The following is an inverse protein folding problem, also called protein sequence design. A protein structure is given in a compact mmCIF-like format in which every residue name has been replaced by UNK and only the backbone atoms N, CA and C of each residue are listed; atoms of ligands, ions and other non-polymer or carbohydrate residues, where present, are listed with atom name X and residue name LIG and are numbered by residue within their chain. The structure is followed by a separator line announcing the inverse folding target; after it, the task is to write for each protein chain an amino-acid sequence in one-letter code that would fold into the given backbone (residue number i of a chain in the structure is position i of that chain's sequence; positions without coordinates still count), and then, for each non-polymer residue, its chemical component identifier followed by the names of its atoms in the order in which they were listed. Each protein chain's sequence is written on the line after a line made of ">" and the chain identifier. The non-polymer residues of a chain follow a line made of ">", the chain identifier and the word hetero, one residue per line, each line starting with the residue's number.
data_IF_202275025301
#
_entry.id   IF_202275025301
#
_cell.length_a   1.000
_cell.length_b   1.000
_cell.length_c   1.000
_cell.angle_alpha   90.00
_cell.angle_beta   90.00
_cell.angle_gamma   90.00
#
_symmetry.space_group_name_H-M   'P 1'
#
loop_
_entity.id
_entity.type
_entity.pdbx_description
1 polymer ?
#
# COMPACT_ATOMS: atom_id res chain seq x y z
N UNK A 1 -6.14 -10.39 -16.28
CA UNK A 1 -5.97 -11.27 -17.19
C UNK A 1 -5.36 -12.19 -18.51
N UNK A 2 -4.38 -12.06 -18.83
CA UNK A 2 -3.62 -12.82 -19.60
C UNK A 2 -2.81 -13.37 -18.72
N UNK A 3 -2.15 -12.63 -17.78
CA UNK A 3 -1.26 -13.33 -16.43
C UNK A 3 -1.84 -14.30 -15.50
N UNK A 4 -3.24 -14.17 -15.66
CA UNK A 4 -4.15 -14.87 -14.76
C UNK A 4 -4.69 -16.07 -15.54
N UNK A 5 -4.75 -15.89 -16.69
CA UNK A 5 -5.01 -16.86 -17.65
C UNK A 5 -3.82 -18.00 -18.04
N UNK A 6 -2.41 -17.42 -17.56
CA UNK A 6 -1.31 -18.35 -17.70
C UNK A 6 -0.59 -19.14 -16.40
N UNK A 7 -1.80 -18.98 -15.12
CA UNK A 7 -1.50 -19.41 -13.87
C UNK A 7 -0.60 -19.00 -13.05
N UNK A 8 -0.80 -17.69 -13.20
CA UNK A 8 0.83 -16.69 -11.91
C UNK A 8 -0.06 -16.74 -10.91
N UNK A 9 0.92 -17.21 -9.62
CA UNK A 9 -0.14 -16.67 -8.39
C UNK A 9 0.27 -15.23 -7.79
N UNK A 10 0.76 -14.09 -8.17
CA UNK A 10 0.68 -12.88 -8.16
C UNK A 10 0.65 -12.05 -9.47
N UNK A 11 0.28 -11.30 -9.43
CA UNK A 11 0.11 -9.72 -10.00
C UNK A 11 -0.03 -8.52 -9.58
N UNK A 12 1.60 -7.76 -9.97
CA UNK A 12 1.95 -6.72 -9.30
C UNK A 12 1.46 -5.39 -10.50
N UNK A 13 0.70 -4.73 -9.73
CA UNK A 13 0.33 -3.24 -10.71
C UNK A 13 1.12 -2.17 -10.32
N UNK A 14 2.28 -2.76 -10.83
CA UNK A 14 3.90 -1.54 -10.93
C UNK A 14 3.36 -0.54 -11.42
N UNK A 15 4.14 0.59 -10.70
CA UNK A 15 4.60 1.95 -11.32
C UNK A 15 5.63 2.11 -11.83
N UNK A 16 6.90 0.83 -11.44
CA UNK A 16 8.10 0.94 -12.15
C UNK A 16 7.76 0.71 -13.65
N UNK A 17 6.55 0.10 -13.86
CA UNK A 17 6.47 0.17 -15.83
C UNK A 17 6.01 1.67 -16.08
N UNK A 18 5.43 1.85 -17.32
CA UNK A 18 5.06 2.82 -17.97
C UNK A 18 3.83 2.99 -18.04
N UNK A 19 2.87 3.72 -17.22
CA UNK A 19 1.15 3.40 -16.70
C UNK A 19 0.73 3.24 -18.20
N UNK A 20 0.12 2.40 -18.34
CA UNK A 20 -1.02 2.19 -19.56
C UNK A 20 -2.14 3.11 -19.22
N UNK A 21 -2.62 3.66 -17.82
CA UNK A 21 -3.62 4.57 -17.94
C UNK A 21 -3.32 5.61 -16.48
N UNK A 22 -3.65 7.13 -16.79
CA UNK A 22 -2.66 7.99 -15.61
C UNK A 22 -4.10 7.74 -14.38
N UNK A 23 -5.10 7.87 -14.86
CA UNK A 23 -6.57 8.21 -13.29
C UNK A 23 -6.79 7.01 -13.05
N UNK A 24 -6.89 5.74 -13.99
CA UNK A 24 -7.69 4.68 -13.31
C UNK A 24 -6.63 3.80 -12.94
N UNK A 25 -6.83 3.02 -11.59
CA UNK A 25 -5.95 1.74 -11.29
C UNK A 25 -7.28 0.54 -11.95
N UNK A 26 -6.88 -0.70 -11.76
CA UNK A 26 -7.37 -1.59 -12.50
C UNK A 26 -8.63 -2.09 -11.09
N UNK A 27 -9.80 -2.72 -11.60
CA UNK A 27 -10.53 -2.99 -10.60
C UNK A 27 -10.49 -4.24 -10.55
N UNK A 28 -9.43 -5.06 -9.41
CA UNK A 28 -8.48 -6.01 -8.62
C UNK A 28 -9.40 -7.02 -8.29
N UNK A 29 -11.23 -6.54 -8.06
CA UNK A 29 -11.94 -7.31 -7.61
C UNK A 29 -12.88 -8.50 -8.54
N UNK A 30 -12.43 -7.78 -9.97
CA UNK A 30 -12.79 -8.92 -11.14
C UNK A 30 -12.11 -10.04 -11.67
N UNK A 31 -10.51 -9.96 -10.48
CA UNK A 31 -9.73 -11.14 -10.75
C UNK A 31 -9.83 -12.12 -9.61
N UNK A 32 -9.39 -13.30 -9.88
CA UNK A 32 -9.19 -14.31 -9.16
C UNK A 32 -7.44 -14.52 -8.34
N UNK A 33 -6.81 -14.20 -9.43
CA UNK A 33 -5.33 -13.60 -8.83
C UNK A 33 -4.88 -12.72 -7.76
N UNK A 34 -4.06 -12.68 -6.79
CA UNK A 34 -4.25 -11.49 -5.78
C UNK A 34 -3.26 -10.28 -6.33
N UNK A 35 -3.50 -8.75 -6.35
CA UNK A 35 -2.65 -7.83 -6.53
C UNK A 35 -1.91 -7.44 -5.44
N UNK A 36 -0.98 -7.16 -6.12
CA UNK A 36 0.15 -6.00 -4.77
C UNK A 36 0.37 -4.87 -5.55
N UNK A 37 0.06 -3.77 -4.76
CA UNK A 37 0.51 -2.38 -5.36
C UNK A 37 1.27 -1.43 -4.37
N UNK A 38 1.63 -0.80 -5.15
CA UNK A 38 2.88 0.39 -4.50
C UNK A 38 1.83 1.32 -3.98
N UNK A 39 2.49 1.78 -2.49
CA UNK A 39 1.71 2.74 -1.48
C UNK A 39 3.12 3.60 -1.38
N UNK A 40 3.09 5.17 -0.83
CA UNK A 40 3.60 6.09 -0.40
C UNK A 40 3.27 6.63 0.83
N UNK A 41 2.46 6.57 1.44
CA UNK A 41 1.51 6.72 2.40
C UNK A 41 -0.15 6.02 2.60
N UNK A 42 -0.45 6.35 3.81
CA UNK A 42 -1.67 5.65 3.74
C UNK A 42 -2.73 5.48 3.22
N UNK A 43 -3.36 6.73 2.80
CA UNK A 43 -4.19 6.66 2.34
C UNK A 43 -4.03 6.54 0.48
N UNK A 44 -2.89 6.42 -0.04
CA UNK A 44 -2.43 5.73 -1.07
C UNK A 44 -2.72 4.03 -0.88
N UNK A 45 -2.25 3.76 0.33
CA UNK A 45 -2.09 1.99 0.57
C UNK A 45 -4.35 1.99 0.80
N UNK A 46 -4.44 2.53 1.69
CA UNK A 46 -5.61 2.18 1.37
C UNK A 46 -6.75 2.26 0.16
N UNK A 47 -6.47 3.36 -0.48
CA UNK A 47 -7.21 3.17 -1.81
C UNK A 47 -6.60 1.83 -2.88
N UNK A 48 -5.59 1.57 -3.01
CA UNK A 48 -5.05 0.29 -3.26
C UNK A 48 -5.65 -0.72 -2.84
N UNK A 49 -6.15 -0.85 -1.25
CA UNK A 49 -6.87 -1.83 -0.77
C UNK A 49 -8.29 -1.73 -1.51
N UNK A 50 -8.85 -0.81 -1.13
CA UNK A 50 -9.87 -0.61 -1.20
C UNK A 50 -10.55 -1.20 -2.76
N UNK A 51 -10.06 -0.97 -3.87
CA UNK A 51 -9.73 -1.54 -5.34
C UNK A 51 -9.46 -3.33 -5.42
N UNK A 52 -9.35 -3.70 -4.49
CA UNK A 52 -9.02 -4.76 -4.54
C UNK A 52 -7.08 -5.65 -3.95
N UNK A 53 -6.37 -4.57 -3.84
CA UNK A 53 -5.57 -5.07 -3.53
C UNK A 53 -5.37 -6.31 -2.31
N UNK A 54 -4.61 -7.71 -2.14
CA UNK A 54 -4.33 -7.98 -1.66
C UNK A 54 -2.85 -8.07 -0.69
N UNK A 55 -2.00 -7.29 -1.44
CA UNK A 55 -0.79 -6.76 -0.48
C UNK A 55 -0.38 -5.44 -0.98
N UNK A 56 0.32 -4.88 0.19
CA UNK A 56 1.00 -3.48 -0.22
C UNK A 56 2.21 -4.09 0.15
N UNK A 57 3.04 -3.01 -0.84
CA UNK A 57 4.62 -2.53 -1.17
C UNK A 57 4.54 -0.96 -0.80
N UNK A 58 5.94 -0.69 -0.18
CA UNK A 58 6.17 0.46 -0.17
C UNK A 58 6.84 0.79 -2.21
N UNK A 59 6.62 2.24 -2.52
CA UNK A 59 7.05 2.15 -3.47
C UNK A 59 8.83 2.12 -4.01
N UNK A 60 8.86 2.71 -2.77
CA UNK A 60 10.78 3.15 -2.84
C UNK A 60 11.41 3.67 -3.82
N UNK A 61 12.55 3.78 -4.24
CA UNK A 61 13.12 4.02 -5.62
C UNK A 61 13.36 3.29 -6.47
N UNK A 62 12.74 2.65 -7.42
CA UNK A 62 13.46 1.50 -8.10
C UNK A 62 14.81 1.42 -8.68
N UNK A 63 15.79 0.67 -8.10
CA UNK A 63 17.01 0.40 -9.34
C UNK A 63 18.21 1.22 -8.88
N UNK A 64 17.68 2.06 -7.90
CA UNK A 64 19.18 3.05 -7.72
C UNK A 64 19.80 2.33 -6.70
N UNK A 65 19.14 1.19 -5.60
CA UNK A 65 20.28 0.90 -4.70
C UNK A 65 20.04 1.93 -3.35
N UNK A 66 19.24 2.90 -3.72
CA UNK A 66 18.99 3.97 -2.10
C UNK A 66 18.04 3.38 -1.18
N UNK A 67 17.87 2.85 -0.52
CA UNK A 67 17.11 2.72 0.61
C UNK A 67 16.08 3.85 1.15
N UNK A 68 16.51 4.73 1.23
CA UNK A 68 15.92 6.28 1.89
C UNK A 68 14.26 6.80 1.43
N UNK A 69 14.09 5.99 0.30
CA UNK A 69 12.19 6.48 -0.14
C UNK A 69 11.61 5.61 0.62
N UNK A 70 12.37 4.23 0.53
CA UNK A 70 11.76 3.05 1.19
C UNK A 70 11.14 3.13 2.36
N UNK A 71 12.06 3.85 3.31
CA UNK A 71 12.35 4.04 4.92
C UNK A 71 11.11 5.36 5.18
N UNK A 72 11.34 6.09 3.76
CA UNK A 72 10.29 6.75 4.33
C UNK A 72 8.91 7.26 4.19
N UNK A 73 8.54 6.16 3.23
CA UNK A 73 7.23 5.65 3.05
C UNK A 73 6.43 4.99 3.68
N UNK A 74 7.67 4.18 4.65
CA UNK A 74 7.27 2.61 5.66
C UNK A 74 6.97 3.66 7.01
N UNK A 75 7.95 5.05 6.97
CA UNK A 75 7.72 5.79 8.24
C UNK A 75 6.44 6.49 8.21
N UNK A 76 6.43 6.87 7.39
CA UNK A 76 5.09 7.85 6.93
C UNK A 76 3.75 6.84 7.23
N UNK A 77 3.33 5.59 6.34
CA UNK A 77 2.11 5.04 6.39
C UNK A 77 2.05 4.25 8.01
N UNK A 78 3.12 3.76 8.69
CA UNK A 78 3.15 3.92 10.27
C UNK A 78 2.51 4.89 10.68
N UNK A 79 3.60 5.98 10.88
CA UNK A 79 3.09 7.24 11.40
C UNK A 79 1.71 7.81 11.50
N UNK A 80 1.31 7.62 9.91
CA UNK A 80 -0.20 8.01 10.01
C UNK A 80 -1.36 7.03 10.44
N UNK A 81 -0.83 5.46 10.50
CA UNK A 81 -2.01 4.47 11.35
C UNK A 81 -1.67 5.13 12.87
N UNK A 82 -0.27 5.05 13.22
CA UNK A 82 -0.60 5.49 14.63
C UNK A 82 -1.09 6.38 14.86
N UNK A 83 -1.59 7.60 14.20
CA UNK A 83 -2.31 8.50 14.43
C UNK A 83 -3.63 8.51 14.14
N UNK A 84 -4.01 8.11 13.52
CA UNK A 84 -5.38 6.89 13.21
C UNK A 84 -6.08 6.82 14.85
N UNK A 85 -4.64 5.50 15.34
CA UNK A 85 -5.47 4.90 16.52
C UNK A 85 -5.48 6.08 17.72
N UNK A 86 -4.87 7.09 17.63
CA UNK A 86 -4.79 7.88 19.14
C UNK A 86 -6.13 8.96 18.87
N UNK A 87 -6.93 9.08 17.80
CA UNK A 87 -7.87 9.56 17.12
C UNK A 87 -9.07 9.60 18.14
N UNK A 88 -9.84 10.37 18.83
CA UNK A 88 -11.46 9.85 18.98
C UNK A 88 -11.67 9.45 18.62
N UNK A 89 -13.16 8.55 18.44
CA UNK A 89 -13.95 7.98 17.86
C UNK A 89 -14.46 9.26 16.65
N UNK A 90 -15.48 10.14 16.83
CA UNK A 90 -15.86 11.11 16.00
C UNK A 90 -14.79 12.21 15.30
N UNK A 91 -13.55 12.01 15.25
CA UNK A 91 -12.75 12.48 14.59
C UNK A 91 -12.66 11.77 13.27
N UNK A 92 -13.20 10.48 13.32
CA UNK A 92 -12.79 9.30 12.54
C UNK A 92 -13.24 9.60 10.81
N UNK A 93 -14.56 10.32 11.22
CA UNK A 93 -14.85 10.51 9.71
C UNK A 93 -14.00 11.38 9.04
N UNK A 94 -13.84 12.67 9.77
CA UNK A 94 -12.99 13.38 9.38
C UNK A 94 -11.54 13.25 8.88
N UNK A 95 -10.57 12.13 9.10
CA UNK A 95 -9.73 11.47 8.97
C UNK A 95 -9.96 10.81 7.89
N UNK A 96 -10.83 10.10 7.16
CA UNK A 96 -11.55 9.27 6.05
C UNK A 96 -11.58 9.93 4.86
N UNK A 97 -12.73 11.70 5.13
CA UNK A 97 -12.00 12.30 4.17
C UNK A 97 -11.06 13.24 4.12
N UNK A 98 -10.61 13.21 4.66
CA UNK A 98 -8.85 13.88 4.30
C UNK A 98 -7.87 12.67 3.77
N UNK A 99 -8.23 11.75 3.90
CA UNK A 99 -7.25 10.41 3.35
C UNK A 99 -7.56 9.91 2.26
N UNK A 100 -9.45 10.43 1.81
CA UNK A 100 -9.80 10.06 0.64
C UNK A 100 -10.42 8.59 0.89
N UNK A 101 -10.55 7.81 1.22
CA UNK A 101 -10.77 6.42 1.96
C UNK A 101 -12.31 6.48 2.22
N UNK A 102 -12.79 5.09 2.04
CA UNK A 102 -14.01 5.04 2.90
C UNK A 102 -13.58 4.45 4.80
N UNK A 103 -14.92 5.09 5.22
CA UNK A 103 -14.80 5.03 6.49
C UNK A 103 -14.48 4.03 7.13
N UNK A 104 -14.86 2.82 6.61
CA UNK A 104 -14.63 1.22 7.17
C UNK A 104 -12.93 0.63 7.27
N UNK A 105 -12.80 1.56 6.33
CA UNK A 105 -11.28 0.87 6.43
C UNK A 105 -10.08 2.17 7.11
N UNK A 106 -10.52 3.14 7.32
CA UNK A 106 -10.41 4.20 8.53
C UNK A 106 -10.69 3.27 10.07
N UNK A 107 -11.79 3.12 10.07
CA UNK A 107 -12.37 2.00 11.29
C UNK A 107 -11.66 0.89 11.90
N UNK A 108 -11.21 0.60 9.97
CA UNK A 108 -10.17 -0.92 10.73
C UNK A 108 -8.77 -0.29 11.44
N UNK A 109 -8.38 0.39 10.63
CA UNK A 109 -7.22 0.84 11.07
C UNK A 109 -7.36 1.44 12.64
N UNK A 110 -8.54 1.97 13.02
CA UNK A 110 -8.38 2.25 14.25
C UNK A 110 -8.84 1.22 15.51
N UNK A 111 -9.21 0.08 14.90
CA UNK A 111 -9.33 -0.99 16.02
C UNK A 111 -8.42 -1.74 15.55
N UNK A 112 -7.26 -1.89 14.75
CA UNK A 112 -6.56 -3.23 14.74
C UNK A 112 -5.19 -2.56 14.75
N UNK A 113 -4.91 -1.12 14.36
CA UNK A 113 -3.34 -0.80 14.49
C UNK A 113 -2.45 -1.53 13.88
N UNK A 114 -3.07 -2.00 12.11
CA UNK A 114 -2.74 -2.25 11.11
C UNK A 114 -3.24 -2.34 10.14
N UNK A 115 -2.60 -2.50 8.57
CA UNK A 115 -3.39 -2.86 7.47
C UNK A 115 -4.50 -3.92 7.17
N UNK A 116 -5.16 -4.40 6.64
CA UNK A 116 -6.08 -5.38 6.52
C UNK A 116 -5.30 -6.54 5.47
N UNK A 117 -4.11 -6.17 4.64
CA UNK A 117 -3.48 -7.13 4.04
C UNK A 117 -1.79 -6.89 4.71
N UNK A 118 -1.41 -7.93 4.09
CA UNK A 118 0.63 -7.61 4.18
C UNK A 118 1.05 -6.53 3.54
N UNK A 119 1.93 -6.08 3.99
CA UNK A 119 2.62 -4.53 3.83
C UNK A 119 4.15 -4.79 3.61
N UNK A 120 4.65 -4.76 2.24
CA UNK A 120 6.01 -4.94 2.37
C UNK A 120 7.04 -4.11 2.07
N UNK A 121 8.24 -3.72 2.38
CA UNK A 121 8.89 -3.01 1.76
C UNK A 121 9.86 -3.41 0.68
N UNK A 122 9.96 -2.62 -0.17
CA UNK A 122 10.30 -2.48 -1.84
C UNK A 122 11.22 -1.05 -1.80
N UNK A 123 11.83 -1.43 -3.17
CA UNK A 123 12.96 -0.43 -3.84
C UNK A 123 14.00 0.21 -3.03
N UNK A 124 15.13 0.12 -3.90
CA UNK A 124 16.32 0.48 -2.94
C UNK A 124 16.94 -0.06 -1.74
N UNK A 125 16.48 -1.62 -1.67
CA UNK A 125 16.85 -2.50 -0.88
C UNK A 125 18.39 -3.21 -1.40
N UNK A 126 19.63 -2.44 -0.81
CA UNK A 126 20.89 -3.63 -1.82
C UNK A 126 21.42 -3.95 -0.45
N UNK A 127 21.00 -4.03 0.77
CA UNK A 127 22.12 -4.96 2.07
C UNK A 127 20.96 -5.54 2.21
N UNK A 128 21.84 -7.02 3.10
CA UNK A 128 21.17 -7.10 4.48
C UNK A 128 20.80 -6.39 5.21
N UNK A 129 21.30 -4.93 5.80
CA UNK A 129 20.97 -4.16 6.78
C UNK A 129 20.50 -3.49 6.48
N UNK A 130 20.14 -3.15 5.09
CA UNK A 130 18.56 -2.65 4.67
C UNK A 130 17.39 -3.33 4.87
N UNK A 131 17.57 -4.56 4.58
CA UNK A 131 16.41 -5.53 4.61
C UNK A 131 15.66 -5.96 6.06
N UNK A 132 17.03 -5.72 7.31
CA UNK A 132 16.80 -6.02 8.61
C UNK A 132 16.42 -4.46 9.32
N UNK A 133 15.91 -3.29 8.55
CA UNK A 133 15.57 -2.32 9.17
C UNK A 133 14.56 -1.94 8.71
N UNK A 134 13.89 -2.61 7.59
CA UNK A 134 12.34 -2.81 6.81
C UNK A 134 11.88 -3.41 7.89
N UNK A 135 12.21 -4.93 8.81
CA UNK A 135 11.71 -5.65 9.46
C UNK A 135 10.69 -5.06 10.67
#
# INVERSE_FOLDING_TARGET
>A
QILEAIGIDYIDESEVLSPADDVYHIDKTTFKAPFVCGARDLGEALRRINEGASMIRTKGEAGTGDIVQAVRHMRKINSEMRHIQSLREDELYEAAKNLQVPYSLVQYIYENGKLPVLNFAAGGVATPADAALMM
#
